data_IF_233001271077
#
_entry.id   IF_233001271077
#
_cell.length_a   1.000
_cell.length_b   1.000
_cell.length_c   1.000
_cell.angle_alpha   90.00
_cell.angle_beta   90.00
_cell.angle_gamma   90.00
#
_symmetry.space_group_name_H-M   'P 1'
#
loop_
_entity.id
_entity.type
_entity.pdbx_description
1 polymer ?
#
# COMPACT_ATOMS: atom_id res chain seq x y z
N UNK A 1 34.35 30.98 32.67
CA UNK A 1 34.61 29.53 34.11
C UNK A 1 33.45 29.72 35.26
N UNK A 2 33.92 31.33 35.59
CA UNK A 2 32.63 32.18 36.59
C UNK A 2 31.11 31.84 36.36
N UNK A 3 30.89 31.94 35.05
CA UNK A 3 29.62 31.71 35.07
C UNK A 3 28.50 30.30 34.43
N UNK A 4 29.74 29.47 33.75
CA UNK A 4 29.55 28.12 34.03
C UNK A 4 29.19 27.11 35.43
N UNK A 5 30.14 27.86 36.56
CA UNK A 5 30.03 26.96 37.51
C UNK A 5 28.75 27.99 38.48
N UNK A 6 28.51 28.75 38.42
CA UNK A 6 27.22 29.69 38.77
C UNK A 6 25.95 28.61 38.67
N UNK A 7 25.82 28.30 37.06
CA UNK A 7 24.58 27.79 36.86
C UNK A 7 24.87 26.16 37.14
N UNK A 8 25.72 25.48 37.77
CA UNK A 8 25.78 24.32 37.92
C UNK A 8 25.57 24.07 39.02
N UNK A 9 25.92 25.35 40.12
CA UNK A 9 25.62 25.47 41.36
C UNK A 9 23.84 26.01 41.46
N UNK A 10 23.59 26.70 40.72
CA UNK A 10 22.15 27.15 40.94
C UNK A 10 21.23 26.74 39.69
N UNK A 11 20.79 25.28 39.71
CA UNK A 11 20.00 24.79 38.21
C UNK A 11 18.77 25.70 38.08
N UNK A 12 18.31 26.76 37.71
CA UNK A 12 17.31 27.03 36.58
C UNK A 12 16.28 26.18 36.60
N UNK A 13 15.23 25.65 37.85
CA UNK A 13 13.75 25.02 37.15
C UNK A 13 13.45 25.20 35.62
N UNK A 14 13.77 24.03 34.86
CA UNK A 14 12.97 24.66 33.39
C UNK A 14 11.82 23.97 33.60
N UNK A 15 10.95 25.03 34.47
CA UNK A 15 9.42 24.81 35.14
C UNK A 15 8.78 25.09 33.21
N UNK A 16 8.16 24.37 32.42
CA UNK A 16 7.53 24.78 31.31
C UNK A 16 5.89 25.17 31.75
N UNK A 17 6.03 26.48 32.35
CA UNK A 17 4.94 26.71 33.26
C UNK A 17 3.92 27.32 31.84
N UNK A 18 4.84 27.89 30.89
CA UNK A 18 4.19 27.70 29.33
C UNK A 18 4.24 27.28 28.52
N UNK A 19 3.39 27.12 27.42
CA UNK A 19 3.51 26.08 26.61
C UNK A 19 4.56 26.65 25.41
N UNK A 20 5.38 26.08 25.19
CA UNK A 20 6.35 26.64 24.14
C UNK A 20 5.90 26.36 22.88
N UNK A 21 5.14 27.62 22.40
CA UNK A 21 4.99 28.01 21.26
C UNK A 21 6.17 27.77 19.84
N UNK A 22 6.52 26.85 19.91
CA UNK A 22 7.47 27.12 18.56
C UNK A 22 7.27 27.60 17.53
N UNK A 23 7.82 28.86 16.98
CA UNK A 23 7.28 29.45 15.95
C UNK A 23 7.63 28.83 14.95
N UNK A 24 6.76 28.25 13.88
CA UNK A 24 6.45 27.32 13.01
C UNK A 24 7.23 27.95 11.88
N UNK A 25 7.66 29.44 11.47
CA UNK A 25 8.78 29.86 10.73
C UNK A 25 10.08 30.16 10.52
N UNK A 26 10.89 29.49 12.05
CA UNK A 26 11.83 29.48 12.63
C UNK A 26 12.82 27.52 12.28
N UNK A 27 11.60 27.11 12.10
CA UNK A 27 11.78 25.27 12.03
C UNK A 27 11.91 25.07 10.19
N UNK A 28 13.21 24.84 9.86
CA UNK A 28 14.00 24.21 8.90
C UNK A 28 13.08 23.75 7.97
N UNK A 29 12.76 24.04 6.90
CA UNK A 29 11.87 23.31 5.72
C UNK A 29 12.02 22.05 5.75
N UNK A 30 12.89 21.12 5.81
CA UNK A 30 13.31 19.93 5.82
C UNK A 30 12.41 18.90 6.82
N UNK A 31 12.30 19.73 7.87
CA UNK A 31 11.62 19.09 8.99
C UNK A 31 10.57 18.77 8.91
N UNK A 32 9.33 20.04 8.08
CA UNK A 32 8.30 19.71 7.74
C UNK A 32 8.20 18.61 6.32
N UNK A 33 9.09 18.72 5.65
CA UNK A 33 9.56 17.30 4.85
C UNK A 33 9.45 16.33 4.83
N UNK A 34 9.92 16.32 6.11
CA UNK A 34 10.41 14.52 6.73
C UNK A 34 8.92 14.35 7.80
N UNK A 35 8.16 15.20 8.31
CA UNK A 35 6.57 15.32 9.16
C UNK A 35 5.78 14.71 8.03
N UNK A 36 5.47 15.16 7.16
CA UNK A 36 4.40 15.05 6.08
C UNK A 36 4.35 14.54 4.86
N UNK A 37 5.71 14.02 4.35
CA UNK A 37 6.00 13.21 2.81
C UNK A 37 6.75 11.50 3.61
N UNK A 38 7.65 11.62 4.36
CA UNK A 38 8.21 10.52 5.37
C UNK A 38 7.40 9.04 5.52
N UNK A 39 5.99 9.53 6.23
CA UNK A 39 5.29 8.45 7.06
C UNK A 39 4.24 8.08 5.59
N UNK A 40 3.84 8.34 5.03
CA UNK A 40 3.09 8.09 3.81
C UNK A 40 4.06 7.30 2.42
N UNK A 41 5.28 7.71 2.91
CA UNK A 41 6.66 7.16 2.08
C UNK A 41 7.22 5.42 2.42
N UNK A 42 7.28 5.61 3.87
CA UNK A 42 7.48 4.88 4.38
C UNK A 42 6.30 3.25 4.49
N UNK A 43 5.08 4.07 4.47
CA UNK A 43 4.41 2.99 4.84
C UNK A 43 3.81 2.46 3.50
N UNK A 44 3.70 3.41 1.90
CA UNK A 44 3.96 2.87 0.80
C UNK A 44 4.63 1.82 0.55
N UNK A 45 5.98 2.11 1.02
CA UNK A 45 6.94 1.38 0.34
C UNK A 45 7.31 -0.01 1.62
N UNK A 46 6.57 0.03 2.35
CA UNK A 46 6.20 -0.69 3.31
C UNK A 46 5.47 -2.09 3.04
N UNK A 47 4.09 -1.31 2.73
CA UNK A 47 2.64 -2.17 2.21
C UNK A 47 3.81 -3.16 0.85
N UNK A 48 4.19 -2.45 0.16
CA UNK A 48 4.62 -2.97 -1.42
C UNK A 48 6.07 -3.89 -1.17
N UNK A 49 6.70 -3.71 -0.38
CA UNK A 49 7.71 -4.49 0.13
C UNK A 49 7.02 -6.24 0.78
N UNK A 50 5.85 -5.82 1.32
CA UNK A 50 5.42 -7.11 2.65
C UNK A 50 4.86 -7.81 1.29
N UNK A 51 4.19 -7.36 0.23
CA UNK A 51 3.76 -8.10 -1.13
C UNK A 51 4.40 -8.69 -1.75
N UNK A 52 5.58 -8.01 -2.20
CA UNK A 52 6.68 -8.34 -2.44
C UNK A 52 7.05 -9.16 -2.67
N UNK A 53 7.55 -9.82 -0.74
CA UNK A 53 8.07 -11.04 -0.52
C UNK A 53 7.27 -11.85 -0.49
N UNK A 54 6.07 -11.99 -0.37
CA UNK A 54 5.01 -12.47 -0.54
C UNK A 54 4.53 -13.33 -1.71
N UNK A 55 4.67 -12.62 -2.30
CA UNK A 55 4.84 -13.14 -4.16
C UNK A 55 6.28 -13.83 -4.19
N UNK A 56 7.05 -13.06 -3.77
CA UNK A 56 8.56 -14.14 -4.35
C UNK A 56 8.45 -15.52 -3.59
N UNK A 57 7.88 -15.31 -1.78
CA UNK A 57 7.92 -16.63 -1.80
C UNK A 57 7.11 -17.76 -2.33
N UNK A 58 6.02 -17.66 -3.01
CA UNK A 58 4.94 -18.06 -3.62
C UNK A 58 5.43 -18.60 -4.84
N UNK A 59 6.41 -17.86 -5.53
CA UNK A 59 6.97 -17.85 -6.74
C UNK A 59 8.57 -19.17 -6.42
N UNK A 60 9.08 -19.23 -5.16
CA UNK A 60 10.29 -19.89 -4.88
C UNK A 60 9.43 -21.29 -5.07
N UNK A 61 8.11 -20.65 -3.99
CA UNK A 61 7.28 -22.47 -3.89
C UNK A 61 6.83 -23.36 -4.57
N UNK A 62 6.64 -22.59 -5.68
CA UNK A 62 6.07 -23.39 -7.05
C UNK A 62 7.01 -23.75 -7.89
N UNK A 63 8.33 -23.11 -7.96
CA UNK A 63 9.34 -23.66 -9.35
C UNK A 63 10.82 -24.12 -8.44
N UNK A 64 10.42 -24.31 -7.15
CA UNK A 64 11.43 -25.77 -6.21
C UNK A 64 13.00 -24.71 -6.53
N UNK A 65 13.03 -24.15 -7.57
CA UNK A 65 14.38 -23.34 -7.85
C UNK A 65 14.56 -21.82 -7.07
N UNK A 66 15.79 -22.09 -6.49
CA UNK A 66 16.20 -20.97 -5.57
C UNK A 66 16.43 -19.43 -5.88
N UNK A 67 15.55 -18.68 -5.11
CA UNK A 67 15.12 -17.21 -5.62
C UNK A 67 16.46 -16.53 -6.04
N UNK A 68 17.85 -17.08 -5.79
CA UNK A 68 19.22 -16.76 -7.14
C UNK A 68 19.31 -16.92 -8.21
N UNK A 69 18.44 -18.14 -8.45
CA UNK A 69 18.73 -18.79 -9.97
C UNK A 69 17.49 -18.95 -10.53
N UNK A 70 16.55 -18.21 -9.86
CA UNK A 70 15.57 -17.50 -10.91
C UNK A 70 15.65 -16.19 -11.67
N UNK A 71 16.43 -16.08 -11.34
CA UNK A 71 16.83 -14.19 -12.10
C UNK A 71 17.68 -14.64 -13.59
N UNK A 72 18.44 -15.81 -13.24
CA UNK A 72 18.00 -15.96 -15.18
C UNK A 72 16.69 -16.37 -15.90
N UNK A 73 15.58 -16.66 -15.40
CA UNK A 73 14.40 -17.66 -15.94
C UNK A 73 13.56 -16.11 -16.70
N UNK A 74 12.90 -17.05 -17.51
CA UNK A 74 12.14 -15.77 -18.56
C UNK A 74 10.47 -15.54 -17.19
N UNK A 75 10.18 -16.59 -16.88
CA UNK A 75 9.20 -16.66 -16.36
C UNK A 75 9.34 -16.25 -15.08
N UNK A 76 9.97 -15.81 -13.99
CA UNK A 76 10.35 -15.16 -12.52
C UNK A 76 10.87 -13.73 -13.31
N UNK A 77 11.41 -13.48 -14.58
CA UNK A 77 11.21 -11.60 -15.03
C UNK A 77 9.61 -11.20 -15.30
N UNK A 78 8.84 -12.56 -15.91
CA UNK A 78 7.60 -12.20 -16.08
C UNK A 78 6.50 -12.63 -14.90
N UNK A 79 6.85 -12.61 -14.26
CA UNK A 79 6.15 -12.68 -12.64
C UNK A 79 6.10 -11.73 -11.69
N UNK A 80 8.13 -11.75 -11.76
CA UNK A 80 7.85 -9.88 -10.77
C UNK A 80 7.71 -9.03 -12.00
N UNK A 81 7.56 -8.79 -13.01
CA UNK A 81 6.85 -7.81 -13.46
C UNK A 81 5.51 -7.25 -13.37
N UNK A 82 4.65 -8.27 -13.67
CA UNK A 82 3.43 -8.84 -13.39
C UNK A 82 2.70 -8.45 -11.77
N UNK A 83 3.81 -8.62 -11.54
CA UNK A 83 3.97 -8.01 -9.51
C UNK A 83 4.14 -6.45 -9.31
N UNK A 84 5.09 -6.62 -9.82
CA UNK A 84 5.52 -4.74 -9.94
C UNK A 84 4.23 -3.93 -10.45
N UNK A 85 3.77 -4.10 -11.55
CA UNK A 85 2.35 -3.54 -12.41
C UNK A 85 1.02 -3.72 -11.24
N UNK A 86 1.06 -4.65 -10.58
CA UNK A 86 0.13 -5.20 -9.97
C UNK A 86 0.19 -3.85 -8.47
N UNK A 87 1.24 -4.43 -8.18
CA UNK A 87 1.42 -2.99 -7.02
C UNK A 87 0.91 -1.52 -7.18
N UNK A 88 1.63 -1.66 -8.45
CA UNK A 88 1.62 -0.10 -9.38
C UNK A 88 0.09 0.61 -9.46
N UNK A 89 -0.85 -0.49 -9.56
CA UNK A 89 -2.06 -0.60 -10.19
C UNK A 89 -3.00 -0.51 -8.76
N UNK A 90 -2.73 -1.38 -7.50
CA UNK A 90 -3.58 -1.36 -6.71
C UNK A 90 -2.91 -0.66 -5.73
N UNK A 91 -2.67 1.14 -6.18
CA UNK A 91 -1.93 2.01 -5.21
C UNK A 91 -2.56 2.48 -3.95
N UNK A 92 -4.21 2.08 -4.02
CA UNK A 92 -5.05 2.42 -2.72
C UNK A 92 -6.14 1.65 -2.82
N UNK A 93 -6.87 1.04 -1.67
CA UNK A 93 -7.93 0.68 -1.89
C UNK A 93 -9.25 0.69 -2.49
N UNK A 94 -9.63 2.48 -2.50
CA UNK A 94 -10.70 3.00 -3.66
C UNK A 94 -10.27 2.77 -5.12
N UNK A 95 -9.03 2.29 -5.53
CA UNK A 95 -8.69 1.33 -6.97
C UNK A 95 -9.15 -0.05 -7.05
N UNK A 96 -9.08 -0.29 -5.78
CA UNK A 96 -9.95 -1.84 -5.87
C UNK A 96 -11.62 -2.00 -5.79
N UNK A 97 -12.22 -0.82 -5.10
CA UNK A 97 -13.51 -0.74 -5.06
C UNK A 97 -13.85 0.08 -6.80
N UNK A 98 -13.52 0.36 -7.21
CA UNK A 98 -13.35 1.31 -8.37
C UNK A 98 -13.06 0.10 -9.50
N UNK A 99 -12.53 -0.72 -9.30
CA UNK A 99 -11.89 -2.08 -10.41
C UNK A 99 -13.26 -2.64 -10.36
N UNK A 100 -13.33 -3.58 -9.03
CA UNK A 100 -14.69 -4.10 -8.55
C UNK A 100 -16.34 -3.24 -8.96
N UNK A 101 -16.49 -2.20 -9.23
CA UNK A 101 -17.16 -1.29 -10.21
C UNK A 101 -17.42 -1.94 -11.11
N UNK A 102 -16.09 -1.63 -12.24
CA UNK A 102 -15.96 -1.75 -13.80
C UNK A 102 -16.17 -2.95 -13.92
N UNK A 103 -15.64 -3.84 -13.31
CA UNK A 103 -16.27 -5.49 -13.09
C UNK A 103 -17.55 -5.97 -12.99
N UNK A 104 -18.30 -5.18 -12.03
CA UNK A 104 -19.50 -5.72 -12.40
C UNK A 104 -20.37 -5.05 -12.83
N UNK A 105 -20.04 -3.58 -13.77
CA UNK A 105 -20.44 -3.36 -15.27
C UNK A 105 -20.10 -3.58 -16.34
N UNK A 106 -18.96 -4.56 -16.66
CA UNK A 106 -18.79 -5.10 -17.81
C UNK A 106 -19.38 -6.51 -17.51
N UNK A 107 -19.56 -7.51 -16.45
CA UNK A 107 -20.40 -8.77 -16.31
C UNK A 107 -21.79 -8.38 -15.91
N UNK A 108 -22.37 -7.03 -16.09
CA UNK A 108 -23.71 -6.80 -16.26
C UNK A 108 -24.55 -7.20 -17.43
N UNK A 109 -23.94 -7.02 -18.70
CA UNK A 109 -24.72 -8.17 -19.45
C UNK A 109 -24.82 -9.52 -20.10
N UNK A 110 -23.27 -9.87 -19.51
CA UNK A 110 -23.39 -11.21 -19.67
C UNK A 110 -24.48 -12.37 -18.60
N UNK A 111 -24.79 -11.28 -17.07
CA UNK A 111 -25.61 -11.99 -16.42
C UNK A 111 -26.99 -12.34 -16.67
N UNK A 112 -27.43 -10.97 -18.00
CA UNK A 112 -28.82 -10.29 -18.02
C UNK A 112 -28.56 -11.45 -19.41
N UNK A 113 -27.94 -11.75 -19.69
CA UNK A 113 -27.55 -12.36 -21.21
C UNK A 113 -27.80 -14.09 -20.59
N UNK A 114 -27.81 -14.38 -19.83
CA UNK A 114 -27.57 -15.88 -18.74
C UNK A 114 -28.72 -15.65 -18.43
N UNK A 115 -29.79 -14.68 -17.57
CA UNK A 115 -31.06 -14.61 -17.39
C UNK A 115 -32.12 -14.67 -18.29
N UNK A 116 -31.59 -14.20 -19.13
CA UNK A 116 -33.14 -14.36 -20.10
C UNK A 116 -33.13 -15.94 -20.24
N UNK A 117 -32.07 -17.18 -20.47
CA UNK A 117 -31.80 -18.14 -20.96
C UNK A 117 -32.44 -19.08 -19.76
N UNK A 118 -32.57 -18.93 -18.74
CA UNK A 118 -32.72 -19.61 -17.16
C UNK A 118 -34.18 -19.58 -17.20
N UNK A 119 -35.19 -17.96 -17.72
CA UNK A 119 -36.33 -17.70 -17.67
C UNK A 119 -37.13 -18.78 -18.59
N UNK A 120 -36.17 -18.61 -20.09
CA UNK A 120 -37.28 -19.43 -21.17
C UNK A 120 -37.39 -20.88 -20.78
N UNK A 121 -36.04 -21.83 -20.38
CA UNK A 121 -36.03 -23.21 -19.68
C UNK A 121 -36.94 -23.45 -18.70
N UNK A 122 -37.14 -22.33 -17.55
CA UNK A 122 -38.33 -22.82 -16.93
C UNK A 122 -39.52 -22.60 -16.78
N UNK A 123 -39.79 -21.52 -18.33
CA UNK A 123 -41.09 -21.39 -18.57
C UNK A 123 -41.52 -22.56 -19.50
N UNK A 124 -40.90 -22.94 -20.36
CA UNK A 124 -40.84 -24.58 -21.44
C UNK A 124 -41.05 -25.17 -19.76
N UNK A 125 -40.17 -25.84 -19.48
CA UNK A 125 -40.55 -27.19 -18.70
C UNK A 125 -41.72 -26.68 -17.60
N UNK A 126 -42.73 -25.56 -17.54
CA UNK A 126 -43.83 -25.82 -17.06
C UNK A 126 -45.34 -25.84 -17.88
N UNK A 127 -44.59 -25.86 -19.54
CA UNK A 127 -45.84 -25.96 -20.79
C UNK A 127 -46.10 -27.10 -21.10
N UNK A 128 -45.14 -28.74 -20.35
CA UNK A 128 -45.18 -29.64 -20.69
C UNK A 128 -45.70 -30.17 -19.68
#
# INVERSE_FOLDING_TARGET
VKRRKWLEDNPESSSNDDPVVFDTSIIPWWTWMKRFHLPEAELLNGRAAMIGFFMAYLVDSLTGVGLVDQMGNFVCKTLLFVAVVGVLVIRKNEDVETLKKLLEETTYYDKQWKATWQDETSSSAKRE
#
